data_IF_923540719422
#
_entry.id   IF_923540719422
#
_cell.length_a   1.000
_cell.length_b   1.000
_cell.length_c   1.000
_cell.angle_alpha   90.00
_cell.angle_beta   90.00
_cell.angle_gamma   90.00
#
_symmetry.space_group_name_H-M   'P 1'
#
loop_
_entity.id
_entity.type
_entity.pdbx_description
1 polymer ?
#
# COMPACT_ATOMS: atom_id res chain seq x y z
N UNK A 1 -16.98 19.66 34.58
CA UNK A 1 -18.15 19.37 34.18
C UNK A 1 -18.83 18.25 34.73
N UNK A 2 -18.04 17.16 34.40
CA UNK A 2 -18.38 15.64 34.70
C UNK A 2 -18.51 15.16 35.88
N UNK A 3 -17.40 15.62 36.78
CA UNK A 3 -17.96 15.72 38.26
C UNK A 3 -18.71 16.22 39.07
N UNK A 4 -19.31 17.09 38.64
CA UNK A 4 -20.28 18.20 39.16
C UNK A 4 -21.49 17.08 39.53
N UNK A 5 -21.75 16.45 39.29
CA UNK A 5 -23.21 15.61 39.00
C UNK A 5 -22.68 14.87 40.51
N UNK A 6 -21.82 13.93 40.22
CA UNK A 6 -21.60 13.11 41.09
C UNK A 6 -21.01 13.74 42.35
N UNK A 7 -20.56 15.10 42.45
CA UNK A 7 -19.78 15.82 43.56
C UNK A 7 -20.74 16.37 44.12
N UNK A 8 -22.14 16.71 43.73
CA UNK A 8 -23.07 17.82 43.87
C UNK A 8 -22.52 19.18 44.39
N UNK A 9 -21.36 19.41 43.46
CA UNK A 9 -20.83 20.85 43.59
C UNK A 9 -20.65 21.35 42.34
N UNK A 10 -20.64 22.96 42.52
CA UNK A 10 -20.05 23.66 41.41
C UNK A 10 -18.84 23.85 40.54
N UNK A 11 -18.76 23.69 39.55
CA UNK A 11 -17.36 23.20 38.97
C UNK A 11 -16.23 23.66 39.35
N UNK A 12 -16.37 25.07 39.58
CA UNK A 12 -15.56 25.97 40.13
C UNK A 12 -15.03 25.70 41.38
N UNK A 13 -15.96 25.10 42.42
CA UNK A 13 -15.00 24.84 43.62
C UNK A 13 -14.78 23.24 44.05
N UNK A 14 -15.13 22.62 43.13
CA UNK A 14 -14.58 21.36 42.56
C UNK A 14 -12.63 21.58 42.15
N UNK A 15 -12.69 22.32 41.04
CA UNK A 15 -11.61 22.60 40.48
C UNK A 15 -10.50 23.37 41.91
N UNK A 16 -11.21 24.01 42.96
CA UNK A 16 -10.64 24.66 43.86
C UNK A 16 -9.90 23.54 44.73
N UNK A 17 -10.63 22.86 44.78
CA UNK A 17 -10.33 21.68 45.85
C UNK A 17 -9.45 20.91 45.08
N UNK A 18 -9.25 20.33 43.44
CA UNK A 18 -7.82 19.83 42.99
C UNK A 18 -6.83 20.59 43.07
N UNK A 19 -6.94 22.09 42.44
CA UNK A 19 -5.92 22.99 42.76
C UNK A 19 -5.29 22.76 44.27
N UNK A 20 -6.20 22.96 45.11
CA UNK A 20 -5.31 22.69 46.38
C UNK A 20 -4.64 21.50 47.33
N UNK A 21 -4.90 20.79 46.08
CA UNK A 21 -4.75 19.02 46.18
C UNK A 21 -2.96 19.27 45.24
N UNK A 22 -2.79 19.83 44.32
CA UNK A 22 -1.76 19.77 42.94
C UNK A 22 -0.26 19.17 44.35
N UNK A 23 -0.20 20.39 44.72
CA UNK A 23 0.91 20.59 46.00
C UNK A 23 2.10 21.11 45.23
N UNK A 24 3.09 21.38 45.60
CA UNK A 24 4.49 22.10 44.89
C UNK A 24 5.30 21.04 43.58
N UNK A 25 4.78 20.99 42.52
CA UNK A 25 5.57 20.46 41.68
C UNK A 25 6.19 20.98 41.16
N UNK A 26 7.32 20.81 41.06
CA UNK A 26 8.55 22.04 39.90
C UNK A 26 8.41 22.08 38.65
N UNK A 27 7.88 21.00 38.13
CA UNK A 27 7.33 21.25 36.47
C UNK A 27 6.10 22.34 36.69
N UNK A 28 5.61 22.82 37.50
CA UNK A 28 4.30 23.25 37.60
C UNK A 28 4.84 24.79 37.66
N UNK A 29 4.83 25.95 37.07
CA UNK A 29 4.95 27.27 36.96
C UNK A 29 3.66 27.80 37.62
N UNK A 30 2.71 27.56 37.08
CA UNK A 30 1.11 28.09 37.74
C UNK A 30 0.43 27.61 37.60
N UNK A 31 -0.63 27.61 38.25
CA UNK A 31 -1.93 27.15 37.62
C UNK A 31 -3.04 28.03 38.35
N UNK A 32 -4.00 28.44 37.57
CA UNK A 32 -5.29 28.95 37.07
C UNK A 32 -6.23 28.43 37.05
N UNK A 33 -7.28 28.58 37.55
CA UNK A 33 -9.04 28.41 37.45
C UNK A 33 -9.56 29.28 36.12
N UNK A 34 -9.53 29.05 35.32
CA UNK A 34 -10.46 29.95 34.38
C UNK A 34 -12.09 29.44 34.58
N UNK A 35 -12.94 30.37 34.05
CA UNK A 35 -14.01 30.40 34.06
C UNK A 35 -14.96 29.42 34.73
N UNK A 36 -15.97 28.74 34.19
CA UNK A 36 -16.55 27.74 35.13
C UNK A 36 -16.16 26.79 36.06
N UNK A 37 -14.56 27.02 35.72
CA UNK A 37 -13.87 25.47 36.43
C UNK A 37 -13.12 24.72 35.78
N UNK A 38 -12.54 25.72 35.00
CA UNK A 38 -11.45 24.84 33.61
C UNK A 38 -9.98 24.58 34.71
N UNK A 39 -9.08 24.04 34.61
CA UNK A 39 -7.71 24.12 35.64
C UNK A 39 -6.46 23.90 34.20
N UNK A 40 -6.03 25.76 34.22
CA UNK A 40 -4.64 25.66 33.31
C UNK A 40 -3.94 25.12 34.01
N UNK A 41 -2.69 24.55 33.51
CA UNK A 41 -1.33 24.04 34.31
C UNK A 41 -0.58 24.69 33.43
N UNK A 42 0.92 25.99 33.54
CA UNK A 42 1.52 26.36 33.18
C UNK A 42 3.13 25.83 33.36
N UNK A 43 3.44 25.08 32.60
CA UNK A 43 5.07 24.54 32.50
C UNK A 43 5.65 25.30 33.21
N UNK A 44 7.25 24.53 34.11
CA UNK A 44 8.27 25.55 34.41
C UNK A 44 8.95 25.55 33.05
N UNK A 45 9.72 26.76 32.76
CA UNK A 45 10.83 27.10 31.75
C UNK A 45 11.73 25.69 32.25
N UNK A 46 12.34 25.79 33.52
CA UNK A 46 12.86 24.26 33.64
C UNK A 46 12.72 22.85 32.51
N UNK A 47 11.49 22.69 32.50
CA UNK A 47 11.31 21.50 31.55
C UNK A 47 11.42 21.46 30.52
N UNK A 48 11.35 22.86 29.77
CA UNK A 48 11.85 23.18 28.63
C UNK A 48 13.34 22.99 27.90
N UNK A 49 14.36 23.32 28.89
CA UNK A 49 15.46 22.85 29.09
C UNK A 49 15.60 21.37 28.97
N UNK A 50 15.32 20.58 29.67
CA UNK A 50 15.59 19.20 30.23
C UNK A 50 14.63 18.36 28.86
N UNK A 51 13.57 19.01 28.43
CA UNK A 51 12.93 18.14 26.82
C UNK A 51 13.98 18.31 25.77
N UNK A 52 15.09 19.98 25.39
CA UNK A 52 16.12 20.16 24.44
C UNK A 52 17.31 19.01 24.73
N UNK A 53 17.51 18.52 26.18
CA UNK A 53 18.91 17.97 26.59
C UNK A 53 18.15 16.10 26.04
N UNK A 54 17.03 16.16 26.28
CA UNK A 54 16.83 14.73 25.98
C UNK A 54 16.30 14.66 24.12
N UNK A 55 15.81 15.72 23.52
CA UNK A 55 16.30 15.60 22.10
C UNK A 55 17.34 15.74 21.60
N UNK A 56 18.66 16.42 22.14
CA UNK A 56 20.11 15.86 21.92
C UNK A 56 20.77 14.86 22.44
N UNK A 57 19.73 14.38 23.44
CA UNK A 57 20.75 12.93 23.65
C UNK A 57 20.14 12.04 23.14
N UNK A 58 18.42 11.95 22.70
CA UNK A 58 17.65 10.67 21.78
C UNK A 58 18.58 10.97 19.90
N UNK A 59 18.46 12.06 19.68
CA UNK A 59 19.20 12.60 18.48
C UNK A 59 18.12 12.19 17.43
N UNK A 60 17.99 11.30 16.48
CA UNK A 60 17.37 10.14 15.36
C UNK A 60 16.43 9.53 16.29
N UNK A 61 16.37 9.01 17.52
CA UNK A 61 15.54 8.04 18.47
C UNK A 61 14.58 8.94 18.66
N UNK A 62 14.78 10.50 19.02
CA UNK A 62 13.62 11.36 19.81
C UNK A 62 12.29 10.86 19.07
N UNK A 63 11.26 10.94 19.88
CA UNK A 63 10.10 10.68 19.65
C UNK A 63 9.53 8.90 19.18
N UNK A 64 10.50 8.08 19.14
CA UNK A 64 10.15 6.77 18.86
C UNK A 64 9.58 6.17 20.08
N UNK A 65 8.88 5.40 19.97
CA UNK A 65 8.01 4.53 21.22
C UNK A 65 9.23 3.72 21.55
N UNK A 66 9.26 3.57 22.86
CA UNK A 66 10.07 2.76 23.69
C UNK A 66 9.40 1.26 23.39
N UNK A 67 7.96 1.14 23.66
CA UNK A 67 6.91 0.37 24.21
C UNK A 67 7.18 -0.65 22.97
N UNK A 68 7.82 -1.80 23.19
CA UNK A 68 7.17 -2.93 22.39
C UNK A 68 5.78 -3.48 22.13
N UNK A 69 5.22 -3.58 20.50
CA UNK A 69 4.30 -3.98 20.61
C UNK A 69 3.84 -5.34 20.43
N UNK A 70 5.22 -6.08 20.00
CA UNK A 70 5.15 -7.42 19.41
C UNK A 70 4.75 -7.74 18.52
N UNK A 71 3.91 -6.45 17.79
CA UNK A 71 3.20 -6.82 16.65
C UNK A 71 3.53 -6.84 14.94
N UNK A 72 3.31 -7.64 14.13
CA UNK A 72 3.57 -7.52 12.84
C UNK A 72 2.78 -7.00 12.08
N UNK A 73 2.96 -5.56 11.26
CA UNK A 73 2.13 -4.58 10.37
C UNK A 73 2.68 -4.62 8.63
N UNK A 74 2.34 -5.65 7.90
CA UNK A 74 2.08 -5.77 6.63
C UNK A 74 1.42 -4.27 6.25
N UNK A 75 2.26 -3.39 5.33
CA UNK A 75 2.03 -2.38 4.61
C UNK A 75 1.54 -2.09 3.26
N UNK A 76 0.83 -2.68 2.61
CA UNK A 76 0.43 -3.05 1.17
C UNK A 76 0.61 -1.60 0.93
N UNK A 77 1.45 -0.92 -0.51
CA UNK A 77 0.81 0.47 -1.13
C UNK A 77 1.59 0.51 -2.48
N UNK A 78 1.48 1.02 -3.38
CA UNK A 78 1.55 1.68 -4.67
C UNK A 78 0.79 0.29 -5.55
N UNK A 79 0.88 -0.91 -5.39
CA UNK A 79 0.68 -2.13 -6.31
C UNK A 79 0.27 -1.83 -7.89
N UNK A 80 0.98 -0.98 -8.59
CA UNK A 80 0.26 -0.72 -10.06
C UNK A 80 0.87 -1.60 -10.58
N UNK A 81 0.07 -1.74 -11.82
CA UNK A 81 0.08 -2.99 -12.84
C UNK A 81 1.25 -2.99 -13.50
N UNK A 82 2.03 -3.61 -14.06
CA UNK A 82 3.45 -3.62 -14.59
C UNK A 82 2.93 -3.39 -16.08
N UNK A 83 2.05 -2.59 -15.98
CA UNK A 83 1.35 -2.26 -17.66
C UNK A 83 1.96 -0.96 -18.53
N UNK A 84 2.26 -0.19 -17.66
CA UNK A 84 3.31 1.53 -17.96
C UNK A 84 3.96 2.19 -16.51
N UNK A 85 4.47 3.11 -17.27
CA UNK A 85 5.41 3.39 -15.96
C UNK A 85 4.52 4.34 -15.03
N UNK A 86 5.14 4.38 -13.46
CA UNK A 86 4.09 5.06 -12.59
C UNK A 86 4.04 6.45 -12.59
N UNK A 87 2.92 6.75 -11.98
CA UNK A 87 2.31 8.73 -12.91
C UNK A 87 2.62 9.12 -11.14
N UNK A 88 1.40 10.48 -11.11
CA UNK A 88 1.56 11.24 -10.40
C UNK A 88 0.44 10.38 -8.61
N UNK A 89 -0.09 10.14 -9.78
CA UNK A 89 -1.25 9.32 -8.39
C UNK A 89 -0.85 8.21 -7.51
N UNK A 90 0.30 7.53 -8.38
CA UNK A 90 1.86 6.55 -7.36
C UNK A 90 2.09 6.82 -6.82
N UNK A 91 3.06 8.24 -7.40
CA UNK A 91 3.21 8.87 -6.22
C UNK A 91 3.11 9.50 -5.23
N UNK A 92 1.47 9.83 -4.94
CA UNK A 92 0.75 9.85 -3.67
C UNK A 92 0.27 8.71 -3.08
N UNK A 93 0.15 7.51 -3.46
CA UNK A 93 0.19 6.03 -3.24
C UNK A 93 1.63 6.18 -2.21
N UNK A 94 2.74 6.13 -2.63
CA UNK A 94 3.63 5.99 -2.39
C UNK A 94 4.29 7.07 -1.18
N UNK A 95 4.49 8.29 -1.20
CA UNK A 95 4.64 9.19 0.03
C UNK A 95 3.63 8.62 0.92
N UNK A 96 2.46 8.44 0.83
CA UNK A 96 1.18 8.42 1.64
C UNK A 96 1.00 6.95 2.47
N UNK A 97 1.78 5.86 1.77
CA UNK A 97 1.91 4.40 2.49
C UNK A 97 3.47 4.30 3.24
N UNK A 98 4.37 5.23 2.28
CA UNK A 98 5.58 5.36 3.07
C UNK A 98 5.67 5.56 4.69
N UNK A 99 5.38 7.16 4.60
CA UNK A 99 4.83 7.65 5.80
C UNK A 99 4.10 6.97 7.11
N UNK A 100 3.23 5.98 6.13
CA UNK A 100 2.58 5.34 7.29
C UNK A 100 3.51 4.37 8.12
N UNK A 101 4.29 3.14 7.29
CA UNK A 101 5.07 2.27 7.13
C UNK A 101 6.45 3.28 8.52
N UNK A 102 6.58 3.86 8.35
CA UNK A 102 7.87 4.80 8.77
C UNK A 102 7.41 5.52 10.12
N UNK A 103 6.05 6.21 10.06
CA UNK A 103 5.40 5.98 11.95
C UNK A 103 5.21 4.91 12.45
N UNK A 104 4.65 3.68 11.83
CA UNK A 104 4.15 2.23 12.89
C UNK A 104 5.85 1.92 13.25
N UNK A 105 6.89 2.13 12.32
CA UNK A 105 8.30 1.59 12.59
C UNK A 105 8.25 2.43 14.09
N UNK A 106 8.44 4.31 13.76
CA UNK A 106 9.04 4.48 14.82
C UNK A 106 7.89 4.11 15.81
N UNK A 107 6.15 4.09 16.21
CA UNK A 107 5.55 3.64 16.82
C UNK A 107 6.03 2.16 17.50
N UNK A 108 6.96 1.50 17.17
CA UNK A 108 7.84 0.09 17.67
C UNK A 108 6.97 -0.73 17.41
N UNK A 109 6.56 -1.16 15.79
CA UNK A 109 5.85 -2.14 15.32
C UNK A 109 6.87 -2.71 14.34
N UNK A 110 6.98 -3.79 14.56
CA UNK A 110 7.48 -4.60 13.26
C UNK A 110 6.86 -4.72 11.67
N UNK A 111 7.13 -4.36 11.14
CA UNK A 111 6.99 -2.87 10.05
C UNK A 111 7.17 -4.03 8.76
N UNK A 112 6.53 -4.27 7.92
CA UNK A 112 6.88 -4.58 6.10
C UNK A 112 6.36 -4.19 5.30
N UNK A 113 7.14 -3.48 4.31
CA UNK A 113 6.60 -2.55 2.75
C UNK A 113 6.16 -3.67 1.79
N UNK A 114 5.11 -4.14 1.74
CA UNK A 114 4.70 -4.60 0.41
C UNK A 114 4.76 -4.11 -0.55
N UNK A 115 4.85 -4.54 -1.80
CA UNK A 115 4.55 -4.15 -3.41
C UNK A 115 3.98 -5.64 -3.96
N UNK A 116 2.22 -5.19 -4.46
CA UNK A 116 1.30 -6.66 -5.20
C UNK A 116 1.55 -6.48 -6.71
N UNK A 117 2.29 -6.97 -6.94
CA UNK A 117 2.25 -7.01 -8.52
C UNK A 117 1.44 -7.85 -8.81
N UNK A 118 0.41 -7.45 -10.26
CA UNK A 118 -0.67 -7.56 -10.54
C UNK A 118 0.11 -8.31 -12.09
N UNK A 119 1.08 -9.16 -11.98
CA UNK A 119 1.48 -9.86 -13.69
C UNK A 119 0.79 -11.12 -13.88
N UNK A 120 -0.59 -10.70 -13.51
CA UNK A 120 -1.46 -12.18 -14.17
C UNK A 120 -2.48 -11.78 -14.54
N UNK A 121 -3.35 -12.69 -15.57
CA UNK A 121 -4.79 -12.00 -16.18
C UNK A 121 -4.31 -11.70 -17.35
N UNK A 122 -5.80 -11.07 -17.98
CA UNK A 122 -5.56 -10.65 -19.82
C UNK A 122 -5.01 -9.27 -20.11
N UNK A 123 -4.58 -8.22 -18.73
CA UNK A 123 -4.05 -7.29 -19.17
C UNK A 123 -2.57 -7.69 -19.45
N UNK A 124 -1.73 -8.31 -18.90
CA UNK A 124 -0.13 -9.12 -18.88
C UNK A 124 -0.61 -9.39 -20.20
N UNK A 125 -1.40 -10.20 -21.33
CA UNK A 125 -1.72 -10.96 -22.33
C UNK A 125 -1.89 -9.46 -23.52
N UNK A 126 -2.57 -8.76 -23.05
CA UNK A 126 -2.50 -7.36 -24.02
C UNK A 126 -1.61 -6.72 -24.16
N UNK A 127 -0.88 -6.36 -22.88
CA UNK A 127 1.24 -6.30 -23.07
C UNK A 127 2.00 -7.15 -23.69
N UNK A 128 1.76 -8.36 -23.50
CA UNK A 128 2.50 -8.53 -24.65
C UNK A 128 2.02 -8.60 -26.13
N UNK A 129 1.42 -8.65 -26.37
CA UNK A 129 0.65 -8.59 -28.00
C UNK A 129 0.61 -7.29 -28.19
N UNK A 130 0.51 -6.22 -27.44
CA UNK A 130 0.77 -5.08 -28.23
C UNK A 130 2.99 -4.38 -28.21
N UNK A 131 3.59 -5.33 -27.41
CA UNK A 131 4.77 -5.48 -27.73
C UNK A 131 5.13 -6.29 -28.81
N UNK A 132 4.74 -7.21 -29.29
CA UNK A 132 4.92 -8.13 -30.60
C UNK A 132 4.05 -6.98 -31.28
N UNK A 133 3.44 -6.05 -31.86
CA UNK A 133 3.18 -5.48 -32.84
C UNK A 133 4.37 -4.40 -33.15
N UNK A 134 4.66 -3.93 -32.02
CA UNK A 134 5.98 -2.75 -31.81
C UNK A 134 7.41 -3.26 -32.23
N UNK A 135 7.40 -4.54 -31.82
CA UNK A 135 8.31 -5.22 -32.36
C UNK A 135 8.39 -5.30 -33.69
N UNK A 136 7.45 -6.17 -34.49
CA UNK A 136 7.25 -6.38 -35.60
C UNK A 136 6.99 -5.21 -36.73
N UNK A 137 6.58 -4.19 -36.03
CA UNK A 137 6.71 -2.63 -36.81
C UNK A 137 8.20 -2.35 -37.50
N UNK A 138 8.96 -2.37 -36.13
CA UNK A 138 10.23 -2.11 -36.34
C UNK A 138 11.21 -3.31 -37.32
N UNK A 139 10.62 -4.10 -37.65
CA UNK A 139 11.34 -4.93 -38.40
C UNK A 139 10.81 -4.75 -39.65
N UNK A 140 9.82 -3.73 -40.16
CA UNK A 140 9.51 -3.84 -41.57
C UNK A 140 8.07 -4.06 -41.50
N UNK A 141 7.04 -4.40 -40.78
CA UNK A 141 5.91 -5.07 -40.71
C UNK A 141 5.03 -3.42 -40.60
N UNK A 142 5.22 -2.02 -40.96
CA UNK A 142 4.83 -0.88 -40.18
C UNK A 142 2.78 -0.90 -40.54
N UNK A 143 2.76 -1.79 -41.75
CA UNK A 143 1.21 -1.96 -41.78
C UNK A 143 0.55 -2.24 -40.64
N UNK A 144 1.08 -3.18 -39.48
CA UNK A 144 0.44 -3.65 -38.28
C UNK A 144 -0.58 -2.49 -37.28
N UNK A 145 -1.73 -2.73 -36.74
CA UNK A 145 -2.30 -1.74 -36.09
C UNK A 145 -2.64 -2.78 -34.65
N UNK A 146 -1.96 -1.81 -33.59
CA UNK A 146 -2.68 -2.24 -32.46
C UNK A 146 -4.19 -1.82 -32.03
N UNK A 147 -4.82 -3.26 -31.49
CA UNK A 147 -5.92 -3.14 -31.26
C UNK A 147 -6.51 -2.00 -30.51
N UNK A 148 -7.69 -1.40 -30.23
CA UNK A 148 -7.96 -0.23 -29.30
C UNK A 148 -7.82 -0.76 -28.11
N UNK A 149 -7.89 -1.63 -27.36
CA UNK A 149 -8.04 -2.64 -26.37
C UNK A 149 -6.58 -2.68 -25.63
N UNK A 150 -5.32 -2.58 -26.90
CA UNK A 150 -4.01 -2.82 -26.87
C UNK A 150 -3.55 -1.68 -26.10
N UNK A 151 -1.80 -1.50 -25.58
CA UNK A 151 -0.88 -0.62 -24.96
C UNK A 151 -0.37 0.43 -26.62
N UNK A 152 -1.05 1.52 -25.77
CA UNK A 152 -0.58 2.69 -27.47
C UNK A 152 0.82 3.09 -26.73
N UNK A 153 1.22 3.22 -25.36
CA UNK A 153 2.44 4.46 -24.94
C UNK A 153 3.66 4.39 -25.71
N UNK A 154 4.22 5.38 -25.66
CA UNK A 154 5.40 5.52 -26.25
C UNK A 154 6.85 4.83 -25.68
N UNK A 155 6.32 4.22 -24.42
CA UNK A 155 7.68 3.65 -23.81
C UNK A 155 7.67 1.78 -24.39
N UNK A 156 6.19 1.05 -24.79
CA UNK A 156 6.68 0.38 -25.92
C UNK A 156 7.21 0.52 -26.66
N UNK A 157 7.16 1.29 -27.50
CA UNK A 157 8.54 1.55 -28.86
C UNK A 157 9.90 1.55 -28.34
N UNK A 158 10.22 1.72 -27.10
CA UNK A 158 11.73 2.12 -26.61
C UNK A 158 11.85 0.54 -26.19
N UNK A 159 10.56 -0.19 -25.68
CA UNK A 159 10.76 -1.42 -25.23
C UNK A 159 11.72 -2.36 -26.31
N UNK A 160 10.39 -1.38 -27.49
CA UNK A 160 10.25 -2.64 -28.82
C UNK A 160 11.39 -2.72 -29.07
N UNK A 161 12.41 -1.24 -29.73
CA UNK A 161 13.70 -0.89 -29.86
C UNK A 161 14.98 -1.86 -28.99
N UNK A 162 15.00 -1.92 -28.03
CA UNK A 162 15.87 -2.56 -26.78
C UNK A 162 15.56 -3.96 -27.05
N UNK A 163 14.63 -4.63 -27.48
CA UNK A 163 14.73 -6.33 -27.71
C UNK A 163 15.11 -6.43 -29.50
N UNK A 164 14.78 -5.18 -30.16
CA UNK A 164 15.23 -5.63 -31.50
C UNK A 164 16.63 -5.40 -31.38
N UNK A 165 17.48 -4.19 -30.87
CA UNK A 165 18.72 -4.40 -30.61
C UNK A 165 19.58 -5.15 -30.25
N UNK A 166 18.63 -6.19 -29.01
CA UNK A 166 19.26 -7.12 -28.61
C UNK A 166 19.36 -8.66 -28.87
N UNK A 167 18.23 -9.09 -30.10
CA UNK A 167 18.20 -10.15 -30.51
C UNK A 167 17.98 -10.36 -32.03
N UNK A 168 17.56 -9.21 -32.57
CA UNK A 168 17.59 -8.53 -33.66
C UNK A 168 16.06 -9.00 -34.59
N UNK A 169 15.56 -10.15 -35.33
CA UNK A 169 14.93 -10.62 -35.68
C UNK A 169 13.99 -12.10 -35.26
N UNK A 170 15.17 -12.30 -34.27
CA UNK A 170 15.17 -13.42 -34.16
C UNK A 170 13.49 -14.63 -33.45
N UNK A 171 12.95 -13.68 -32.44
CA UNK A 171 11.58 -14.28 -32.05
C UNK A 171 10.50 -13.96 -33.00
N UNK A 172 10.53 -14.05 -34.33
CA UNK A 172 9.88 -13.99 -35.51
C UNK A 172 9.83 -15.15 -35.82
N UNK A 173 10.92 -16.01 -35.51
CA UNK A 173 10.87 -17.64 -35.67
C UNK A 173 9.77 -18.65 -34.72
N UNK A 174 9.51 -17.63 -33.62
CA UNK A 174 7.86 -18.13 -32.68
C UNK A 174 6.86 -18.23 -33.28
N UNK A 175 5.88 -19.26 -32.66
CA UNK A 175 4.78 -18.71 -32.84
C UNK A 175 4.33 -18.09 -32.47
N UNK A 176 3.04 -17.55 -32.67
CA UNK A 176 2.60 -16.18 -32.24
C UNK A 176 2.05 -16.40 -30.71
N UNK A 177 1.71 -17.46 -29.90
CA UNK A 177 1.10 -17.37 -29.04
C UNK A 177 2.71 -17.68 -28.17
N UNK A 178 3.80 -18.17 -28.55
CA UNK A 178 4.88 -18.45 -27.61
C UNK A 178 5.67 -17.03 -27.92
N UNK A 179 5.63 -16.52 -28.72
CA UNK A 179 6.25 -14.74 -28.80
C UNK A 179 5.08 -13.99 -28.17
N UNK A 180 4.42 -14.35 -28.06
CA UNK A 180 3.25 -13.03 -27.04
C UNK A 180 3.90 -13.44 -25.73
N UNK A 181 3.60 -14.62 -25.14
CA UNK A 181 4.12 -15.06 -24.11
C UNK A 181 5.55 -14.69 -23.61
N UNK A 182 6.25 -14.84 -24.42
CA UNK A 182 7.79 -14.15 -24.69
C UNK A 182 7.72 -12.77 -24.44
N UNK A 183 7.51 -12.26 -24.97
CA UNK A 183 7.13 -10.39 -24.70
C UNK A 183 5.94 -10.26 -23.56
N UNK A 184 4.97 -10.74 -23.22
CA UNK A 184 4.95 -10.78 -22.01
C UNK A 184 6.13 -10.76 -20.52
N UNK A 185 6.89 -11.45 -20.36
CA UNK A 185 7.75 -12.15 -19.79
C UNK A 185 8.78 -10.71 -19.69
N UNK A 186 9.26 -10.29 -20.54
CA UNK A 186 9.96 -9.16 -20.98
C UNK A 186 9.58 -8.10 -21.06
N UNK A 187 8.17 -7.89 -20.98
CA UNK A 187 7.80 -6.66 -21.06
C UNK A 187 7.33 -6.31 -19.41
N UNK A 188 6.74 -7.72 -18.56
CA UNK A 188 6.80 -7.20 -17.01
C UNK A 188 8.21 -6.64 -16.28
N UNK A 189 9.35 -7.48 -16.88
CA UNK A 189 10.65 -7.38 -16.05
C UNK A 189 10.94 -6.17 -16.32
N UNK A 190 10.49 -5.64 -17.45
CA UNK A 190 11.16 -3.89 -17.97
C UNK A 190 10.10 -3.21 -16.95
N UNK A 191 9.21 -3.54 -17.36
CA UNK A 191 8.76 -2.26 -16.50
C UNK A 191 8.50 -2.09 -15.08
N UNK A 192 8.91 -3.52 -14.17
CA UNK A 192 9.09 -3.25 -12.74
C UNK A 192 10.30 -3.13 -12.37
N UNK A 193 11.65 -3.14 -12.84
CA UNK A 193 12.41 -2.59 -12.92
C UNK A 193 12.73 -1.41 -13.23
N UNK A 194 11.77 -0.76 -14.15
CA UNK A 194 11.56 0.98 -14.20
C UNK A 194 10.71 1.39 -13.02
N UNK A 195 9.84 0.94 -12.46
CA UNK A 195 9.05 0.86 -11.37
C UNK A 195 9.88 1.28 -10.17
N UNK A 196 10.65 -0.09 -10.13
CA UNK A 196 11.72 0.06 -9.14
C UNK A 196 12.38 1.21 -9.04
N UNK A 197 13.15 1.36 -10.00
CA UNK A 197 14.39 2.77 -10.05
C UNK A 197 13.11 3.96 -9.68
N UNK A 198 12.38 4.23 -10.22
CA UNK A 198 11.80 5.15 -9.79
C UNK A 198 11.29 5.19 -8.87
N UNK A 199 10.64 4.13 -8.22
CA UNK A 199 10.58 4.44 -6.30
C UNK A 199 11.23 4.61 -5.78
N UNK A 200 12.76 4.02 -6.21
CA UNK A 200 14.40 4.17 -5.35
C UNK A 200 14.59 6.00 -5.20
N UNK A 201 14.51 6.51 -6.65
CA UNK A 201 14.43 7.51 -6.91
C UNK A 201 13.74 8.86 -6.05
N UNK A 202 12.54 8.25 -6.17
CA UNK A 202 11.77 8.85 -5.18
C UNK A 202 11.68 8.87 -3.78
N UNK A 203 12.63 7.77 -2.99
CA UNK A 203 12.90 7.59 -1.85
C UNK A 203 12.03 6.74 -1.28
N UNK A 204 11.13 5.82 -1.71
CA UNK A 204 10.52 4.43 -0.97
C UNK A 204 11.13 3.31 -1.51
N UNK A 205 11.77 2.80 -0.71
CA UNK A 205 12.08 1.11 -1.03
C UNK A 205 11.06 0.14 -0.59
N UNK A 206 10.96 -0.92 -0.71
CA UNK A 206 10.27 -1.91 -0.29
C UNK A 206 10.84 -3.02 0.09
N UNK A 207 10.46 -4.09 0.86
CA UNK A 207 10.63 -5.48 1.53
C UNK A 207 10.95 -6.53 1.23
N UNK A 208 9.30 -6.69 0.38
CA UNK A 208 8.65 -7.41 -0.39
C UNK A 208 8.00 -6.99 -1.71
N UNK A 209 8.43 -7.67 -2.64
CA UNK A 209 7.22 -7.57 -3.89
C UNK A 209 7.31 -8.98 -4.50
N UNK A 210 5.72 -9.24 -3.96
CA UNK A 210 4.33 -10.31 -4.41
C UNK A 210 4.42 -10.49 -5.53
N UNK A 211 4.44 -11.47 -6.19
CA UNK A 211 3.85 -11.79 -7.90
C UNK A 211 2.45 -12.44 -7.64
N UNK A 212 1.18 -11.70 -8.13
CA UNK A 212 -0.06 -12.90 -8.38
C UNK A 212 0.25 -13.72 -9.21
N UNK A 213 1.11 -13.72 -10.16
CA UNK A 213 1.29 -15.45 -10.96
C UNK A 213 2.07 -15.54 -9.77
N UNK A 214 2.81 -16.11 -9.36
CA UNK A 214 3.20 -17.20 -8.48
C UNK A 214 2.39 -17.11 -7.15
N UNK A 215 1.51 -16.30 -6.69
CA UNK A 215 -0.21 -16.63 -5.94
C UNK A 215 -1.08 -17.94 -6.48
N UNK A 216 -1.22 -17.46 -7.82
CA UNK A 216 -1.41 -18.32 -8.60
C UNK A 216 -1.13 -19.71 -8.94
N UNK A 217 -0.11 -19.96 -9.33
CA UNK A 217 0.63 -21.06 -9.33
C UNK A 217 0.97 -22.00 -8.20
N UNK A 218 0.73 -21.43 -6.87
CA UNK A 218 0.99 -22.50 -5.44
C UNK A 218 -0.82 -22.77 -5.30
N UNK A 219 -1.48 -22.13 -6.63
CA UNK A 219 -2.84 -22.66 -6.33
C UNK A 219 -3.42 -22.14 -4.63
N UNK A 220 -3.12 -20.74 -4.52
CA UNK A 220 -3.85 -20.04 -3.08
C UNK A 220 -5.07 -19.94 -3.05
N UNK A 221 -5.62 -18.98 -4.63
CA UNK A 221 -7.01 -19.26 -4.73
C UNK A 221 -8.38 -20.32 -4.39
N UNK A 222 -7.61 -21.33 -5.46
CA UNK A 222 -8.56 -22.61 -4.86
C UNK A 222 -8.72 -23.21 -3.23
N UNK A 223 -7.23 -23.04 -2.93
CA UNK A 223 -7.37 -23.64 -1.42
C UNK A 223 -8.33 -22.58 -0.48
N UNK A 224 -8.22 -21.14 -1.04
CA UNK A 224 -9.30 -20.33 -0.50
C UNK A 224 -11.13 -21.13 -0.45
N UNK A 225 -10.81 -21.30 -1.78
CA UNK A 225 -12.49 -21.32 -2.27
C UNK A 225 -12.76 -22.65 -1.53
N UNK A 226 -11.75 -23.27 -1.47
CA UNK A 226 -12.02 -24.69 -0.51
C UNK A 226 -12.66 -24.73 1.01
N UNK A 227 -12.18 -23.75 1.32
CA UNK A 227 -12.24 -23.21 2.73
C UNK A 227 -13.72 -22.69 2.72
N UNK A 228 -13.90 -21.83 1.61
CA UNK A 228 -15.68 -21.22 2.08
C UNK A 228 -16.48 -22.46 1.49
N UNK A 229 -16.03 -23.31 0.65
CA UNK A 229 -16.89 -24.16 0.49
C UNK A 229 -17.55 -24.98 1.52
N UNK A 230 -15.93 -25.61 2.62
CA UNK A 230 -16.30 -26.33 3.48
C UNK A 230 -17.24 -25.66 4.45
N UNK A 231 -17.31 -24.18 4.52
CA UNK A 231 -17.88 -23.35 5.50
C UNK A 231 -19.11 -22.53 5.32
N UNK A 232 -19.42 -23.22 3.91
CA UNK A 232 -20.98 -22.90 3.49
C UNK A 232 -21.44 -21.44 3.54
N UNK A 233 -20.31 -20.75 2.69
CA UNK A 233 -20.11 -19.40 2.53
C UNK A 233 -20.00 -18.82 1.55
N UNK A 234 -20.48 -19.80 0.00
CA UNK A 234 -20.32 -19.55 -1.46
C UNK A 234 -21.57 -20.48 -1.52
N UNK A 235 -22.57 -19.55 -2.68
CA UNK A 235 -23.44 -20.28 -3.47
C UNK A 235 -23.36 -19.80 -5.29
N UNK A 236 -24.34 -20.76 -5.82
CA UNK A 236 -24.24 -20.15 -7.46
C UNK A 236 -25.34 -19.26 -7.40
N UNK A 237 -25.15 -17.89 -8.20
CA UNK A 237 -26.36 -16.91 -8.85
C UNK A 237 -25.78 -16.73 -10.23
N UNK A 238 -26.64 -16.39 -10.60
CA UNK A 238 -25.70 -15.58 -12.33
C UNK A 238 -24.89 -16.96 -13.33
N UNK A 239 -24.84 -17.61 -13.15
CA UNK A 239 -24.44 -18.63 -13.58
C UNK A 239 -22.41 -18.52 -12.94
N UNK A 240 -22.41 -18.05 -11.75
CA UNK A 240 -21.14 -17.58 -10.88
C UNK A 240 -21.08 -18.31 -9.61
N UNK A 241 -20.07 -18.63 -9.02
CA UNK A 241 -19.58 -18.56 -7.48
C UNK A 241 -19.82 -17.49 -7.21
N UNK A 242 -20.77 -17.42 -5.86
CA UNK A 242 -20.86 -15.90 -5.21
C UNK A 242 -20.37 -16.12 -3.38
N UNK A 243 -19.32 -15.38 -2.96
CA UNK A 243 -19.09 -15.53 -1.57
C UNK A 243 -19.93 -14.39 -0.52
N UNK A 244 -20.71 -15.17 0.66
CA UNK A 244 -22.13 -14.56 1.36
C UNK A 244 -20.89 -13.19 1.88
N UNK A 245 -20.68 -12.18 1.75
CA UNK A 245 -19.63 -11.13 2.36
C UNK A 245 -21.06 -10.46 3.16
N UNK A 246 -22.19 -10.37 3.04
CA UNK A 246 -23.61 -9.90 3.64
C UNK A 246 -23.83 -10.60 5.08
N UNK A 247 -23.53 -11.38 5.19
CA UNK A 247 -23.32 -12.52 6.38
C UNK A 247 -22.86 -11.62 7.69
N UNK A 248 -21.37 -11.19 7.01
CA UNK A 248 -20.44 -10.10 8.15
C UNK A 248 -19.78 -9.04 7.86
N UNK A 249 -21.22 -8.32 7.45
CA UNK A 249 -22.20 -6.71 7.46
C UNK A 249 -21.27 -5.89 6.36
N UNK A 250 -20.61 -6.86 5.09
CA UNK A 250 -20.51 -5.88 4.23
C UNK A 250 -21.73 -5.55 3.37
N UNK A 251 -22.09 -4.55 2.61
CA UNK A 251 -22.87 -4.53 1.97
C UNK A 251 -23.25 -4.91 0.23
N UNK A 252 -22.54 -6.06 0.09
CA UNK A 252 -23.06 -6.69 -1.39
C UNK A 252 -22.12 -7.72 -1.07
N UNK A 253 -22.91 -9.31 -1.18
CA UNK A 253 -21.93 -10.58 -1.69
C UNK A 253 -20.80 -9.97 -3.46
N UNK A 254 -19.60 -11.08 -3.09
CA UNK A 254 -18.86 -11.12 -4.20
C UNK A 254 -18.78 -11.73 -5.31
N UNK A 255 -19.05 -11.65 -6.57
CA UNK A 255 -18.34 -12.94 -7.50
C UNK A 255 -16.92 -13.44 -6.88
N UNK A 256 -16.39 -14.82 -6.87
CA UNK A 256 -14.89 -15.15 -6.43
C UNK A 256 -14.69 -16.47 -7.41
N UNK A 257 -15.99 -17.06 -8.23
CA UNK A 257 -15.18 -17.38 -9.76
C UNK A 257 -17.04 -17.39 -10.23
N UNK A 258 -16.18 -16.75 -12.01
CA UNK A 258 -16.73 -15.99 -12.86
C UNK A 258 -17.44 -17.04 -13.58
N UNK A 259 -18.57 -16.97 -14.67
CA UNK A 259 -18.98 -18.14 -15.39
C UNK A 259 -17.95 -18.91 -16.67
N UNK A 260 -16.74 -18.35 -16.61
CA UNK A 260 -15.90 -18.88 -17.37
C UNK A 260 -14.90 -19.62 -16.54
N UNK A 261 -15.41 -20.04 -15.19
CA UNK A 261 -14.43 -20.67 -14.20
C UNK A 261 -13.12 -19.80 -13.78
N UNK A 262 -13.14 -18.72 -14.01
CA UNK A 262 -11.77 -17.68 -14.37
C UNK A 262 -11.85 -17.30 -12.59
#
# INVERSE_FOLDING_TARGET
MSLSKSANMPPKQIAEIIVSHLGNDPLIRQVEIAGPGFINLFVSEDWFYEILEHIVCQGEDYGRSQNSTNKRILVEFVSANPTGPLNIVSGRAAAVGDVLANLLSAANYDTTREFYINDAGKQVERLGASIDIRYRQLLGEEELKLPEDGYHGEYLIDLAKSIVESVGDQYLQLDEDARIDKFKDIGIQHLLDGQKSTLKRFGVEFDVWTSEQAIRDDKKPEQIIEIFTKKNLLYEAEGATWFQMTEFGDDTDCVVIKSDGE
#
